data_IF_388877133620
#
_entry.id   IF_388877133620
#
_cell.length_a   1.000
_cell.length_b   1.000
_cell.length_c   1.000
_cell.angle_alpha   90.00
_cell.angle_beta   90.00
_cell.angle_gamma   90.00
#
_symmetry.space_group_name_H-M   'P 1'
#
loop_
_entity.id
_entity.type
_entity.pdbx_description
1 polymer ?
#
# COMPACT_ATOMS: atom_id res chain seq x y z
N UNK A 1 -86.45 0.60 -9.03
CA UNK A 1 -85.84 1.03 -9.85
C UNK A 1 -85.09 1.92 -10.09
N UNK A 2 -84.90 3.39 -9.68
CA UNK A 2 -84.05 4.39 -9.81
C UNK A 2 -82.54 3.69 -9.29
N UNK A 3 -82.39 3.40 -8.25
CA UNK A 3 -81.04 3.11 -7.34
C UNK A 3 -80.36 1.78 -8.10
N UNK A 4 -81.18 0.68 -9.35
CA UNK A 4 -80.59 -0.12 -10.12
C UNK A 4 -80.09 0.91 -11.25
N UNK A 5 -80.96 2.00 -11.77
CA UNK A 5 -80.18 2.61 -13.02
C UNK A 5 -79.34 3.51 -12.62
N UNK A 6 -79.33 4.18 -11.32
CA UNK A 6 -78.16 4.58 -11.30
C UNK A 6 -77.13 4.05 -11.20
N UNK A 7 -76.17 2.81 -10.69
CA UNK A 7 -75.86 1.80 -11.05
C UNK A 7 -74.89 1.09 -12.31
N UNK A 8 -76.17 1.30 -13.33
CA UNK A 8 -76.03 0.92 -14.26
C UNK A 8 -75.09 2.30 -15.29
N UNK A 9 -75.31 3.19 -15.40
CA UNK A 9 -75.24 4.36 -15.25
C UNK A 9 -73.90 4.66 -14.94
N UNK A 10 -73.20 4.57 -13.94
CA UNK A 10 -72.24 4.59 -13.28
C UNK A 10 -71.35 3.42 -13.99
N UNK A 11 -71.79 2.12 -14.09
CA UNK A 11 -70.90 1.05 -14.73
C UNK A 11 -70.70 1.28 -16.31
N UNK A 12 -71.58 1.91 -16.86
CA UNK A 12 -71.10 2.32 -18.43
C UNK A 12 -71.01 3.56 -18.68
N UNK A 13 -70.42 4.46 -17.27
CA UNK A 13 -69.63 5.61 -17.46
C UNK A 13 -68.00 5.14 -16.88
N UNK A 14 -67.89 4.30 -16.46
CA UNK A 14 -66.63 3.96 -16.14
C UNK A 14 -66.22 2.73 -17.67
N UNK A 15 -67.20 2.59 -17.77
CA UNK A 15 -66.16 1.57 -19.26
C UNK A 15 -66.03 2.63 -20.38
N UNK A 16 -66.30 3.91 -20.10
CA UNK A 16 -66.32 5.33 -21.68
C UNK A 16 -65.08 5.89 -21.46
N UNK A 17 -64.78 5.65 -20.15
CA UNK A 17 -63.38 6.12 -19.82
C UNK A 17 -62.10 5.83 -20.83
N UNK A 18 -61.33 6.85 -21.61
CA UNK A 18 -60.12 6.35 -22.14
C UNK A 18 -59.33 5.93 -20.81
N UNK A 19 -58.75 4.31 -21.16
CA UNK A 19 -57.32 4.25 -20.61
C UNK A 19 -56.47 4.87 -21.09
N UNK A 20 -56.58 5.54 -20.65
CA UNK A 20 -54.72 6.14 -20.82
C UNK A 20 -53.44 5.44 -20.45
N UNK A 21 -52.94 5.39 -21.11
CA UNK A 21 -51.81 3.93 -21.36
C UNK A 21 -50.96 4.04 -19.95
N UNK A 22 -50.77 5.10 -18.82
CA UNK A 22 -49.98 4.79 -17.84
C UNK A 22 -50.24 4.19 -16.91
N UNK A 23 -52.01 3.85 -16.91
CA UNK A 23 -51.95 2.99 -15.34
C UNK A 23 -53.12 1.61 -15.53
N UNK A 24 -52.12 0.64 -15.96
CA UNK A 24 -52.76 -0.60 -15.97
C UNK A 24 -52.93 -0.99 -14.23
N UNK A 25 -54.52 -0.54 -14.10
CA UNK A 25 -55.10 -0.50 -12.77
C UNK A 25 -55.15 -2.30 -12.27
N UNK A 26 -54.57 -3.12 -11.32
CA UNK A 26 -54.81 -3.91 -11.28
C UNK A 26 -56.35 -4.39 -10.31
N UNK A 27 -57.30 -5.12 -11.05
CA UNK A 27 -58.31 -5.08 -10.05
C UNK A 27 -58.24 -6.41 -9.34
N UNK A 28 -58.29 -6.10 -7.65
CA UNK A 28 -58.45 -7.33 -6.80
C UNK A 28 -59.88 -7.08 -6.30
N UNK A 29 -59.63 -8.81 -5.51
CA UNK A 29 -61.15 -8.84 -5.00
C UNK A 29 -60.96 -8.49 -3.73
N UNK A 30 -62.30 -7.58 -2.87
CA UNK A 30 -62.29 -6.77 -1.82
C UNK A 30 -63.15 -7.39 -0.77
N UNK A 31 -63.78 -8.68 -1.10
CA UNK A 31 -64.96 -8.98 -0.18
C UNK A 31 -65.87 -8.78 -0.46
N UNK A 32 -65.99 -7.91 -1.64
CA UNK A 32 -67.50 -7.39 -1.90
C UNK A 32 -67.48 -6.93 -3.58
N UNK A 33 -66.61 -7.02 -4.45
CA UNK A 33 -66.56 -7.15 -5.62
C UNK A 33 -65.06 -6.66 -6.11
N UNK A 34 -64.36 -6.36 -7.07
CA UNK A 34 -63.33 -5.51 -8.42
C UNK A 34 -63.14 -4.39 -7.88
N UNK A 35 -62.24 -4.21 -6.87
CA UNK A 35 -61.69 -2.58 -6.97
C UNK A 35 -60.58 -2.37 -7.69
N UNK A 36 -60.43 -1.18 -8.38
CA UNK A 36 -59.15 -0.62 -9.17
C UNK A 36 -58.47 -0.11 -8.36
N UNK A 37 -57.18 -0.75 -7.55
CA UNK A 37 -56.16 -0.48 -7.04
C UNK A 37 -54.87 0.41 -7.64
N UNK A 38 -54.63 1.03 -7.26
CA UNK A 38 -53.18 1.27 -7.87
C UNK A 38 -51.85 0.53 -7.51
N UNK A 39 -51.02 0.66 -8.06
CA UNK A 39 -49.48 -0.13 -8.01
C UNK A 39 -48.96 0.27 -6.80
N UNK A 40 -48.80 0.88 -5.85
CA UNK A 40 -48.10 1.38 -4.95
C UNK A 40 -48.80 0.73 -3.42
N UNK A 41 -50.61 1.02 -3.69
CA UNK A 41 -51.09 0.48 -2.43
C UNK A 41 -51.61 -1.17 -2.53
N UNK A 42 -51.34 -2.06 -3.99
CA UNK A 42 -51.23 -2.97 -3.89
C UNK A 42 -50.16 -3.39 -3.55
N UNK A 43 -49.03 -3.46 -3.71
CA UNK A 43 -47.83 -4.03 -3.21
C UNK A 43 -48.17 -3.79 -1.30
N UNK A 44 -48.31 -2.81 -1.16
CA UNK A 44 -48.78 -2.49 0.39
C UNK A 44 -50.06 -3.58 1.11
N UNK A 45 -50.67 -3.94 0.30
CA UNK A 45 -51.41 -4.87 0.83
C UNK A 45 -51.01 -6.18 0.56
N UNK A 46 -49.96 -6.55 -0.25
CA UNK A 46 -49.21 -7.62 -0.27
C UNK A 46 -47.95 -7.89 0.94
N UNK A 47 -47.76 -6.81 1.65
CA UNK A 47 -46.64 -6.66 2.66
C UNK A 47 -45.81 -6.46 2.45
N UNK A 48 -45.31 -5.58 1.34
CA UNK A 48 -44.28 -5.30 0.84
C UNK A 48 -43.50 -4.31 1.78
N UNK A 49 -42.54 -4.44 2.19
CA UNK A 49 -41.66 -3.10 2.87
C UNK A 49 -41.19 -2.04 2.06
N UNK A 50 -40.85 -0.82 2.58
CA UNK A 50 -40.50 0.36 2.41
C UNK A 50 -39.72 0.03 1.38
N UNK A 51 -38.01 -0.93 1.33
CA UNK A 51 -37.34 -1.09 0.63
C UNK A 51 -37.68 -2.02 0.07
N UNK A 52 -38.58 -3.12 -0.04
CA UNK A 52 -39.01 -4.14 -1.37
C UNK A 52 -40.09 -3.66 -2.09
N UNK A 53 -40.68 -2.45 -1.82
CA UNK A 53 -41.84 -1.47 -2.61
C UNK A 53 -40.74 -0.61 -3.89
N UNK A 54 -39.66 -0.46 -2.92
CA UNK A 54 -38.63 0.51 -4.37
C UNK A 54 -37.90 -0.60 -5.05
N UNK A 55 -37.98 -1.64 -4.79
CA UNK A 55 -37.23 -2.89 -5.63
C UNK A 55 -38.05 -3.07 -6.80
N UNK A 56 -39.66 -2.93 -6.33
CA UNK A 56 -40.50 -3.53 -7.34
C UNK A 56 -40.86 -2.89 -8.47
N UNK A 57 -40.36 -1.34 -8.14
CA UNK A 57 -40.41 0.02 -8.69
C UNK A 57 -39.15 0.49 -9.66
N UNK A 58 -38.15 -0.73 -9.44
CA UNK A 58 -37.09 0.29 -10.06
C UNK A 58 -36.84 0.01 -11.77
N UNK A 59 -36.10 1.10 -12.23
CA UNK A 59 -36.62 1.17 -13.63
C UNK A 59 -35.26 -0.15 -14.13
N UNK A 60 -35.70 -0.64 -15.28
CA UNK A 60 -34.35 -1.31 -15.94
C UNK A 60 -33.71 -0.99 -16.37
N UNK A 61 -31.61 -1.48 -15.83
CA UNK A 61 -30.28 -1.08 -16.03
C UNK A 61 -29.88 -0.93 -17.38
N UNK A 62 -29.85 -0.09 -17.80
CA UNK A 62 -28.87 0.05 -19.39
C UNK A 62 -27.22 -0.75 -19.41
N UNK A 63 -26.91 -0.61 -18.15
CA UNK A 63 -25.72 -1.67 -17.71
C UNK A 63 -25.92 -1.96 -16.32
N UNK A 64 -24.58 -2.81 -16.13
CA UNK A 64 -24.04 -3.52 -14.74
C UNK A 64 -24.29 -2.43 -13.45
N UNK A 65 -25.08 -2.38 -12.31
CA UNK A 65 -25.32 -1.75 -11.17
C UNK A 65 -25.56 -2.32 -10.15
N UNK A 66 -25.18 -1.88 -9.04
CA UNK A 66 -25.28 -2.47 -7.90
C UNK A 66 -26.23 -1.95 -7.13
N UNK A 67 -26.97 -2.65 -6.10
CA UNK A 67 -28.29 -2.27 -5.76
C UNK A 67 -27.57 -1.95 -4.34
N UNK A 68 -27.95 -0.70 -3.19
CA UNK A 68 -27.92 -0.45 -2.05
C UNK A 68 -29.37 -0.26 -1.37
N UNK A 69 -29.81 -1.07 -0.51
CA UNK A 69 -30.45 -0.33 0.68
C UNK A 69 -29.43 0.22 2.23
N UNK A 70 -30.56 1.82 1.67
CA UNK A 70 -29.73 2.47 2.86
C UNK A 70 -29.86 2.36 4.14
N UNK A 71 -29.48 3.05 5.44
CA UNK A 71 -30.23 3.00 6.48
C UNK A 71 -31.31 3.45 6.79
N UNK A 72 -31.74 4.26 6.03
CA UNK A 72 -33.11 4.54 5.69
C UNK A 72 -34.45 4.09 5.02
N UNK A 73 -33.98 2.74 4.56
CA UNK A 73 -34.99 2.14 4.12
C UNK A 73 -35.27 2.41 2.37
N UNK A 74 -34.68 3.51 2.23
CA UNK A 74 -34.30 3.78 0.21
C UNK A 74 -33.03 2.99 -0.30
N UNK A 75 -33.54 2.75 -1.39
CA UNK A 75 -32.54 1.97 -2.30
C UNK A 75 -31.97 2.93 -3.17
N UNK A 76 -30.92 2.50 -3.60
CA UNK A 76 -30.17 3.03 -4.27
C UNK A 76 -29.47 2.24 -5.67
N UNK A 77 -29.08 2.34 -6.78
CA UNK A 77 -28.45 2.07 -7.90
C UNK A 77 -27.00 3.08 -7.94
N UNK A 78 -25.84 2.16 -7.62
CA UNK A 78 -24.45 2.61 -7.77
C UNK A 78 -23.66 2.00 -9.05
N UNK A 79 -23.01 2.96 -9.34
CA UNK A 79 -21.90 2.04 -10.15
C UNK A 79 -20.90 1.52 -9.56
N UNK A 80 -19.83 0.55 -10.25
CA UNK A 80 -18.90 0.20 -9.65
C UNK A 80 -17.92 0.88 -8.66
N UNK A 81 -17.47 1.74 -9.27
CA UNK A 81 -16.83 2.47 -7.86
C UNK A 81 -17.62 2.92 -6.43
N UNK A 82 -18.85 3.45 -6.71
CA UNK A 82 -19.95 3.80 -5.20
C UNK A 82 -20.27 2.59 -4.34
N UNK A 83 -20.27 1.60 -5.26
CA UNK A 83 -20.61 0.40 -4.71
C UNK A 83 -19.28 -0.55 -3.79
N UNK A 84 -17.89 0.02 -4.42
CA UNK A 84 -16.43 -0.41 -3.96
C UNK A 84 -16.48 0.34 -2.45
N UNK A 85 -17.03 2.04 -2.67
CA UNK A 85 -16.74 2.88 -1.72
C UNK A 85 -17.57 2.63 -1.05
N UNK A 86 -19.12 1.80 -0.91
CA UNK A 86 -20.03 1.61 -0.09
C UNK A 86 -19.73 0.49 0.58
N UNK A 87 -18.97 -0.38 0.65
CA UNK A 87 -18.51 -2.06 1.65
C UNK A 87 -16.85 -1.16 1.96
N UNK A 88 -16.51 -0.41 1.67
CA UNK A 88 -15.30 0.16 2.13
C UNK A 88 -13.73 -0.22 1.60
N UNK A 89 -14.23 -0.80 0.21
CA UNK A 89 -13.41 -1.66 -0.69
C UNK A 89 -12.50 -0.46 -0.96
N UNK A 90 -11.17 -0.60 -1.09
CA UNK A 90 -10.06 0.15 -1.39
C UNK A 90 -9.82 -0.31 -3.36
N UNK A 91 -9.78 0.47 -3.86
CA UNK A 91 -9.14 -0.03 -5.40
C UNK A 91 -8.09 -0.05 -5.51
N UNK A 92 -7.85 -1.35 -5.89
CA UNK A 92 -6.44 -2.04 -5.88
C UNK A 92 -5.91 -1.26 -7.55
N UNK A 93 -4.62 -0.40 -7.16
CA UNK A 93 -3.68 0.32 -8.23
C UNK A 93 -2.80 -0.47 -8.37
N UNK A 94 -2.55 -1.92 -7.70
CA UNK A 94 -1.31 -2.77 -7.40
C UNK A 94 -1.99 -3.71 -6.72
N UNK A 95 -0.76 -4.93 -6.98
CA UNK A 95 -0.26 -5.79 -6.43
C UNK A 95 -0.64 -5.77 -4.76
N UNK A 96 -1.94 -6.30 -4.19
CA UNK A 96 -2.06 -6.06 -2.65
C UNK A 96 -1.35 -7.42 -2.57
N UNK A 97 -0.01 -6.91 -1.46
CA UNK A 97 0.36 -8.01 -1.06
C UNK A 97 0.28 -8.17 0.30
N UNK A 98 -0.71 -8.88 0.88
CA UNK A 98 -1.71 -9.49 2.16
C UNK A 98 -0.57 -9.78 1.89
N UNK A 99 -0.11 -9.67 3.17
CA UNK A 99 1.76 -10.53 4.19
C UNK A 99 1.03 -12.00 3.96
N UNK A 100 1.62 -12.46 2.51
CA UNK A 100 2.05 -13.67 3.01
C UNK A 100 2.79 -14.35 3.64
N UNK A 101 2.50 -15.20 5.12
CA UNK A 101 3.63 -16.32 5.37
C UNK A 101 4.09 -16.96 4.29
N UNK A 102 5.61 -16.62 3.79
CA UNK A 102 6.01 -17.07 2.99
C UNK A 102 6.95 -18.17 3.60
N UNK A 103 5.99 -19.72 3.69
CA UNK A 103 6.68 -20.52 3.96
C UNK A 103 7.07 -21.25 2.69
N UNK A 104 8.57 -21.17 1.82
CA UNK A 104 9.00 -21.68 1.37
C UNK A 104 9.90 -20.49 0.51
N UNK A 105 11.25 -20.71 0.15
CA UNK A 105 12.01 -20.23 -0.47
C UNK A 105 11.84 -19.44 -1.77
N UNK A 106 10.97 -18.46 -2.31
CA UNK A 106 11.05 -17.54 -3.48
C UNK A 106 12.15 -17.16 -3.59
N UNK A 107 13.02 -17.52 -5.01
CA UNK A 107 13.69 -16.84 -5.85
C UNK A 107 13.36 -15.35 -6.19
N UNK A 108 13.96 -14.37 -5.29
CA UNK A 108 13.98 -12.65 -5.76
C UNK A 108 14.98 -12.45 -6.64
N UNK A 109 14.37 -12.31 -7.70
CA UNK A 109 15.54 -11.80 -9.17
C UNK A 109 16.59 -10.58 -8.63
N UNK A 110 17.71 -10.31 -9.28
CA UNK A 110 18.29 -9.35 -8.08
C UNK A 110 17.70 -7.91 -8.74
N UNK A 111 18.34 -7.14 -7.89
CA UNK A 111 17.18 -5.53 -8.19
C UNK A 111 15.44 -5.83 -8.06
N UNK A 112 14.99 -6.42 -7.79
CA UNK A 112 13.18 -6.79 -7.93
C UNK A 112 12.98 -6.39 -6.35
N UNK A 113 14.13 -6.10 -5.66
CA UNK A 113 13.51 -5.63 -4.08
C UNK A 113 13.82 -4.30 -4.23
N UNK A 114 12.80 -3.40 -3.70
CA UNK A 114 12.60 -2.15 -3.87
C UNK A 114 11.90 -1.99 -2.04
N UNK A 115 12.67 -1.53 -1.06
CA UNK A 115 12.31 -1.60 0.16
C UNK A 115 12.32 -0.28 0.50
N UNK A 116 11.34 0.53 0.41
CA UNK A 116 10.45 1.72 0.90
C UNK A 116 11.01 1.90 2.51
N UNK A 117 11.19 3.02 2.82
CA UNK A 117 11.44 3.42 3.83
C UNK A 117 12.97 2.65 4.80
N UNK A 118 14.54 2.96 3.93
CA UNK A 118 15.70 2.05 4.49
C UNK A 118 15.98 2.49 5.66
N UNK A 119 15.27 3.36 6.57
CA UNK A 119 16.31 3.97 7.66
C UNK A 119 16.51 2.78 8.96
N UNK A 120 15.50 1.19 9.01
CA UNK A 120 15.53 0.75 9.64
C UNK A 120 16.81 -0.28 9.06
N UNK A 121 17.14 -0.28 7.77
CA UNK A 121 18.30 -1.45 6.88
C UNK A 121 19.42 -0.23 6.98
N UNK A 122 19.55 0.94 6.94
CA UNK A 122 20.74 1.42 6.87
C UNK A 122 21.40 1.45 8.33
N UNK A 123 20.37 1.18 9.45
CA UNK A 123 20.76 0.99 11.05
C UNK A 123 21.57 -0.74 10.94
N UNK A 124 20.53 -1.47 10.33
CA UNK A 124 20.92 -2.93 10.17
C UNK A 124 22.24 -2.85 9.92
N UNK A 125 22.77 -1.90 8.64
CA UNK A 125 23.88 -2.54 7.86
C UNK A 125 24.79 -1.86 8.38
N UNK A 126 24.83 -0.56 9.47
CA UNK A 126 25.87 0.29 10.03
C UNK A 126 26.27 -0.30 11.51
N UNK A 127 25.56 -1.60 12.01
CA UNK A 127 25.48 -2.25 13.33
C UNK A 127 26.32 -3.04 12.99
N UNK A 128 26.10 -3.76 11.40
CA UNK A 128 27.10 -4.98 11.01
C UNK A 128 28.54 -4.90 10.35
N UNK A 129 28.49 -3.13 10.64
CA UNK A 129 30.27 -2.65 10.17
C UNK A 129 30.95 -2.32 11.62
N UNK A 130 31.74 -3.09 11.81
CA UNK A 130 32.55 -3.03 13.06
C UNK A 130 33.52 -1.83 12.79
N UNK A 131 33.71 -0.63 13.32
CA UNK A 131 34.49 0.88 13.38
C UNK A 131 35.58 0.27 14.47
N UNK A 132 37.07 0.45 13.66
CA UNK A 132 38.13 0.54 14.35
C UNK A 132 38.66 2.21 14.00
N UNK A 133 38.89 3.08 15.50
CA UNK A 133 39.23 4.04 15.26
C UNK A 133 41.11 3.96 15.80
N UNK A 134 41.39 4.87 14.55
CA UNK A 134 42.66 5.07 15.05
C UNK A 134 43.57 5.16 16.13
N UNK A 135 42.74 6.34 17.26
CA UNK A 135 43.09 6.94 18.51
C UNK A 135 43.09 5.45 19.18
N UNK A 136 42.42 5.12 19.34
CA UNK A 136 41.78 3.67 20.27
C UNK A 136 42.90 2.85 19.99
N UNK A 137 43.81 3.21 19.08
CA UNK A 137 45.37 2.25 18.60
C UNK A 137 46.75 2.86 19.09
N UNK A 138 46.02 4.15 19.70
CA UNK A 138 47.44 4.97 20.31
C UNK A 138 47.98 6.14 19.05
N UNK A 139 47.16 6.12 18.47
CA UNK A 139 47.15 7.23 17.42
C UNK A 139 47.74 9.05 17.89
N UNK A 140 48.46 9.77 17.51
CA UNK A 140 48.70 11.09 17.72
C UNK A 140 47.41 11.94 16.69
N UNK A 141 46.98 12.11 17.53
CA UNK A 141 45.48 12.84 16.58
C UNK A 141 46.40 14.50 16.40
N UNK A 142 47.20 15.24 17.39
CA UNK A 142 47.56 15.86 17.24
C UNK A 142 49.22 16.62 15.84
N UNK A 143 49.15 15.34 15.81
CA UNK A 143 50.27 15.36 14.52
C UNK A 143 51.67 15.81 14.95
N UNK A 144 52.42 15.39 16.49
CA UNK A 144 53.37 15.73 16.63
C UNK A 144 54.19 14.60 16.46
N UNK A 145 53.74 13.40 16.59
CA UNK A 145 54.38 11.83 17.31
C UNK A 145 53.53 10.72 15.64
N UNK A 146 54.72 9.85 15.28
CA UNK A 146 54.09 9.37 14.16
C UNK A 146 52.97 8.02 14.46
N UNK A 147 52.47 8.33 13.87
CA UNK A 147 50.98 6.57 14.06
C UNK A 147 51.02 5.69 13.64
N UNK A 148 52.10 5.24 12.93
CA UNK A 148 52.30 3.57 12.14
C UNK A 148 51.92 2.80 12.48
N UNK A 149 52.15 2.75 13.77
CA UNK A 149 52.30 1.74 14.86
C UNK A 149 51.07 1.32 15.18
N UNK A 150 49.90 2.76 15.18
CA UNK A 150 48.58 2.65 15.72
C UNK A 150 47.68 2.12 14.51
N UNK A 151 48.38 2.99 13.48
CA UNK A 151 47.62 1.63 11.95
C UNK A 151 47.67 0.60 11.53
N UNK A 152 49.27 -0.04 11.88
CA UNK A 152 49.26 -1.35 11.95
C UNK A 152 48.67 -2.09 12.35
N UNK A 153 48.46 -1.53 14.04
CA UNK A 153 47.49 -2.13 14.97
C UNK A 153 45.70 -2.60 14.74
N UNK A 154 45.06 -1.23 14.16
CA UNK A 154 44.39 -1.25 13.68
C UNK A 154 43.88 -2.05 12.64
N UNK A 155 44.51 -1.77 11.82
CA UNK A 155 44.37 -3.11 10.27
C UNK A 155 44.68 -4.17 10.87
N UNK A 156 45.53 -4.75 11.85
CA UNK A 156 45.19 -6.25 12.54
C UNK A 156 44.21 -6.49 13.10
N UNK A 157 43.56 -5.63 14.05
CA UNK A 157 42.73 -5.56 14.45
C UNK A 157 41.02 -5.85 13.86
N UNK A 158 41.48 -5.04 12.65
CA UNK A 158 40.04 -5.11 11.68
C UNK A 158 40.37 -6.22 10.85
N UNK A 159 41.38 -6.91 10.71
CA UNK A 159 41.99 -8.18 10.03
C UNK A 159 41.56 -9.39 10.75
N UNK A 160 41.88 -9.22 12.14
CA UNK A 160 41.18 -10.47 12.83
C UNK A 160 39.55 -10.60 12.80
N UNK A 161 39.20 -9.60 13.05
CA UNK A 161 37.46 -9.54 13.22
C UNK A 161 36.80 -10.02 11.82
N UNK A 162 37.48 -10.51 10.56
CA UNK A 162 37.14 -11.39 9.52
C UNK A 162 35.58 -10.49 8.73
N UNK A 163 34.89 -9.95 9.37
CA UNK A 163 33.69 -8.95 8.53
C UNK A 163 34.10 -7.62 8.00
N UNK A 164 32.68 -6.91 7.78
CA UNK A 164 32.94 -5.40 7.50
C UNK A 164 33.50 -5.24 8.04
N UNK A 165 34.76 -3.90 7.90
CA UNK A 165 34.93 -2.81 8.91
C UNK A 165 35.20 -1.56 8.29
N UNK A 166 35.19 -0.62 9.42
CA UNK A 166 35.38 0.77 9.01
C UNK A 166 36.61 1.35 9.69
N UNK A 167 37.80 1.49 8.93
CA UNK A 167 38.89 2.40 9.84
C UNK A 167 38.75 3.53 9.53
N UNK A 168 38.74 3.98 10.75
CA UNK A 168 38.37 5.63 11.10
C UNK A 168 38.92 6.15 11.33
N UNK A 169 39.63 7.44 11.05
CA UNK A 169 39.79 8.53 11.17
C UNK A 169 39.78 9.37 11.72
N UNK A 170 39.50 9.38 13.38
CA UNK A 170 38.73 10.23 13.96
C UNK A 170 39.56 11.84 13.80
N UNK A 171 38.81 12.94 13.92
CA UNK A 171 39.14 14.38 13.41
C UNK A 171 40.60 14.83 14.51
N UNK A 172 41.82 15.32 13.11
CA UNK A 172 43.06 15.33 13.41
C UNK A 172 44.05 15.02 12.74
N UNK A 173 45.63 15.76 12.93
CA UNK A 173 46.56 14.98 12.16
C UNK A 173 47.22 14.23 12.21
N UNK A 174 47.26 13.18 11.14
CA UNK A 174 47.48 12.03 11.83
C UNK A 174 49.20 12.14 10.51
N UNK A 175 50.34 11.69 11.06
CA UNK A 175 51.88 11.74 10.69
C UNK A 175 52.08 10.05 10.78
N UNK A 176 53.08 9.73 9.51
CA UNK A 176 53.28 8.32 9.14
C UNK A 176 52.98 7.61 8.16
N UNK A 177 53.30 6.24 8.18
CA UNK A 177 53.21 5.19 6.61
C UNK A 177 51.79 4.55 7.07
N UNK A 178 50.88 4.84 6.14
CA UNK A 178 49.33 4.15 6.30
C UNK A 178 49.39 3.47 4.89
N UNK A 179 49.91 2.02 4.72
CA UNK A 179 49.96 1.01 4.09
C UNK A 179 48.88 -0.40 4.35
N UNK A 180 48.31 -0.46 3.54
CA UNK A 180 47.90 -2.25 2.96
C UNK A 180 48.36 -2.99 2.17
N UNK A 181 48.51 -4.00 2.48
CA UNK A 181 48.80 -5.28 1.74
C UNK A 181 47.72 -5.73 0.68
N UNK A 182 47.86 -6.05 -0.22
CA UNK A 182 46.82 -6.97 -1.54
C UNK A 182 45.53 -7.50 -0.92
N UNK A 183 46.04 -8.40 0.10
CA UNK A 183 45.04 -9.03 0.72
C UNK A 183 43.57 -8.58 1.38
N UNK A 184 44.59 -7.09 2.17
CA UNK A 184 43.52 -5.99 2.97
C UNK A 184 42.41 -5.46 1.76
N UNK A 185 43.26 -4.62 0.92
CA UNK A 185 42.96 -3.95 -0.34
C UNK A 185 41.19 -4.80 -1.14
N UNK A 186 41.27 -6.46 -1.14
CA UNK A 186 40.04 -7.09 -1.21
C UNK A 186 38.95 -7.35 -0.35
N UNK A 187 39.68 -6.87 0.81
CA UNK A 187 38.44 -6.74 2.04
C UNK A 187 37.15 -5.79 2.42
N UNK A 188 36.13 -6.20 2.01
CA UNK A 188 35.01 -4.87 2.06
C UNK A 188 35.04 -4.08 3.49
N UNK A 189 36.28 -3.02 3.19
CA UNK A 189 36.68 -2.18 4.35
C UNK A 189 36.08 -0.81 3.50
N UNK A 190 35.75 -0.37 4.52
CA UNK A 190 35.37 1.59 4.51
C UNK A 190 36.11 2.32 5.29
N UNK A 191 37.21 3.24 4.36
CA UNK A 191 38.09 3.97 5.32
C UNK A 191 37.46 5.48 5.02
N UNK A 192 37.53 5.82 6.09
CA UNK A 192 37.30 7.25 6.69
C UNK A 192 37.45 8.34 7.55
N UNK A 193 37.67 9.12 7.40
CA UNK A 193 37.92 10.31 8.24
C UNK A 193 36.51 11.34 8.22
N UNK A 194 37.37 11.72 10.16
CA UNK A 194 35.77 12.56 10.24
C UNK A 194 36.55 14.39 10.17
N UNK A 195 35.82 15.28 9.53
CA UNK A 195 36.62 16.63 9.45
C UNK A 195 37.33 16.42 8.38
N UNK A 196 37.02 17.30 7.33
CA UNK A 196 37.72 17.29 5.94
C UNK A 196 39.37 18.28 6.18
N UNK A 197 39.51 17.23 7.02
CA UNK A 197 41.64 17.20 7.16
C UNK A 197 42.04 16.50 6.26
N UNK A 198 42.95 16.97 4.70
CA UNK A 198 43.79 15.50 4.13
C UNK A 198 44.50 14.65 4.70
N UNK A 199 44.24 13.77 4.11
CA UNK A 199 45.00 12.15 4.77
C UNK A 199 46.24 12.11 4.14
N UNK A 200 47.41 12.85 4.33
CA UNK A 200 48.62 13.02 3.65
C UNK A 200 48.92 11.62 2.38
N UNK A 201 49.72 11.91 1.29
CA UNK A 201 50.20 10.86 0.60
C UNK A 201 49.61 9.51 0.83
N UNK A 202 48.46 8.93 0.23
CA UNK A 202 48.40 7.20 0.37
C UNK A 202 49.08 6.97 -0.84
N UNK A 203 50.31 6.04 -0.09
CA UNK A 203 50.87 5.80 -0.85
C UNK A 203 50.38 3.84 -0.55
N UNK A 204 50.06 3.75 -2.23
CA UNK A 204 49.56 2.07 -2.73
C UNK A 204 51.00 1.80 -2.67
N UNK A 205 51.63 0.49 -2.02
CA UNK A 205 52.64 0.08 -2.19
C UNK A 205 52.59 -0.80 -2.94
N UNK A 206 52.14 -1.11 -4.04
CA UNK A 206 52.13 -1.44 -5.52
C UNK A 206 53.52 -3.42 -5.17
N UNK A 207 52.62 -4.30 -4.89
CA UNK A 207 53.40 -5.38 -5.61
C UNK A 207 54.02 -4.66 -7.19
N UNK A 208 55.15 -5.80 -7.30
CA UNK A 208 55.77 -5.53 -9.11
C UNK A 208 54.32 -5.82 -9.55
N UNK A 209 54.14 -4.63 -10.67
CA UNK A 209 53.29 -5.12 -11.81
C UNK A 209 51.73 -5.65 -12.19
N UNK A 210 51.05 -4.42 -11.37
CA UNK A 210 49.83 -3.90 -11.27
C UNK A 210 49.16 -2.50 -11.54
N UNK A 211 49.14 -1.91 -12.46
CA UNK A 211 48.87 -0.86 -12.88
C UNK A 211 47.38 -0.46 -12.66
N UNK A 212 46.51 0.81 -11.75
CA UNK A 212 45.68 0.42 -11.57
C UNK A 212 44.95 1.94 -12.77
N UNK A 213 43.57 1.06 -13.11
CA UNK A 213 42.90 1.99 -14.44
C UNK A 213 41.48 2.53 -13.48
#
# INVERSE_FOLDING_TARGET
>A
MKTMLKKLTALMLAMLMPVNAETIRTLRPDGGGMKVEDRTPFITALGGTTAGQALFQLPNPSSITFIRINADNSVSLLDAAGFRNAIGAAPSTGAVLVNPSLSGTVAVQDGALAIADTNGLQTALNSKRTVFRMIDYGADAAGAGDSTGAWNSMVAAASAAGGNAELLFTAGTYKGNFTLTNSQLTRRWKITGEGGGSVGDWTAVEAPGKTLI
#
